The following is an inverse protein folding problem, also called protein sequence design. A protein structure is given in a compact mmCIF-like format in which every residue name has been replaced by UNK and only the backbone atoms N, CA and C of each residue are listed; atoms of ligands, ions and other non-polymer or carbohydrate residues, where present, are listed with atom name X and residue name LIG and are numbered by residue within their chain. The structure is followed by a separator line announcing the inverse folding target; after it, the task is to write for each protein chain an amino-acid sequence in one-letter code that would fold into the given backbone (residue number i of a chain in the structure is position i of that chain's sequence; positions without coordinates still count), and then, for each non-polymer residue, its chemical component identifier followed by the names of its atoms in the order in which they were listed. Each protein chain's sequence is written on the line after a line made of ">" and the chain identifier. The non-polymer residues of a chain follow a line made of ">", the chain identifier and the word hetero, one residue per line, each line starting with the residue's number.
data_IF_991700144892
#
_entry.id   IF_991700144892
#
_cell.length_a   1.000
_cell.length_b   1.000
_cell.length_c   1.000
_cell.angle_alpha   90.00
_cell.angle_beta   90.00
_cell.angle_gamma   90.00
#
_symmetry.space_group_name_H-M   'P 1'
#
loop_
_entity.id
_entity.type
_entity.pdbx_description
1 polymer ?
#
# COMPACT_ATOMS: atom_id res chain seq x y z
N UNK A 1 16.99 -44.99 -52.90
CA UNK A 1 15.92 -44.51 -53.08
C UNK A 1 14.85 -44.60 -51.94
N UNK A 2 13.34 -43.98 -51.89
CA UNK A 2 12.35 -43.71 -50.54
C UNK A 2 13.21 -42.56 -49.74
N UNK A 3 12.54 -41.41 -50.18
CA UNK A 3 11.00 -40.43 -50.14
C UNK A 3 10.83 -39.91 -48.71
N UNK A 4 10.87 -38.46 -49.37
CA UNK A 4 10.76 -37.26 -48.49
C UNK A 4 9.00 -37.29 -47.59
N UNK A 5 8.52 -36.46 -46.89
CA UNK A 5 7.35 -35.94 -46.41
C UNK A 5 7.48 -35.32 -45.25
N UNK A 6 7.34 -33.95 -45.36
CA UNK A 6 6.25 -33.64 -44.53
C UNK A 6 6.13 -33.63 -42.91
N UNK A 7 5.96 -32.11 -41.99
CA UNK A 7 5.47 -30.83 -42.19
C UNK A 7 5.66 -30.26 -40.54
N UNK A 8 5.32 -28.94 -40.39
CA UNK A 8 4.55 -28.45 -39.41
C UNK A 8 5.13 -27.65 -38.45
N UNK A 9 5.09 -25.98 -38.72
CA UNK A 9 5.01 -24.93 -37.84
C UNK A 9 4.20 -25.29 -36.79
N UNK A 10 5.37 -24.92 -35.40
CA UNK A 10 4.87 -24.54 -33.96
C UNK A 10 4.80 -23.34 -33.54
N UNK A 11 3.37 -22.39 -33.74
CA UNK A 11 3.65 -20.97 -33.06
C UNK A 11 3.66 -20.73 -31.49
N UNK A 12 4.10 -20.47 -30.87
CA UNK A 12 3.90 -20.69 -29.62
C UNK A 12 2.83 -19.39 -29.27
N UNK A 13 1.49 -20.03 -28.59
CA UNK A 13 1.17 -19.13 -28.25
C UNK A 13 0.96 -18.74 -26.84
N UNK A 14 1.03 -17.82 -26.16
CA UNK A 14 1.38 -17.58 -25.20
C UNK A 14 -0.18 -17.11 -24.62
N UNK A 15 -1.02 -17.65 -23.79
CA UNK A 15 -1.98 -17.62 -22.13
C UNK A 15 -1.58 -16.31 -21.97
N UNK A 16 -2.79 -15.34 -21.76
CA UNK A 16 -2.63 -14.85 -19.90
C UNK A 16 -4.35 -14.05 -19.71
N UNK A 17 -4.18 -14.61 -18.72
CA UNK A 17 -5.44 -14.51 -17.99
C UNK A 17 -6.10 -13.57 -17.57
N UNK A 18 -7.51 -13.57 -17.55
CA UNK A 18 -8.18 -12.20 -17.07
C UNK A 18 -7.88 -12.31 -15.89
N UNK A 19 -7.49 -11.29 -15.33
CA UNK A 19 -7.26 -10.99 -13.75
C UNK A 19 -8.27 -10.13 -13.68
N UNK A 20 -9.68 -10.37 -12.22
CA UNK A 20 -10.55 -10.19 -11.74
C UNK A 20 -9.66 -9.05 -10.60
N UNK A 21 -9.36 -7.98 -10.38
CA UNK A 21 -9.36 -6.91 -9.15
C UNK A 21 -10.20 -7.48 -8.28
N UNK A 22 -10.82 -8.28 -7.33
CA UNK A 22 -11.37 -8.04 -6.18
C UNK A 22 -11.67 -6.43 -5.69
N UNK A 23 -13.51 -7.15 -5.64
CA UNK A 23 -14.39 -5.97 -5.26
C UNK A 23 -14.96 -6.54 -3.68
N UNK A 24 -13.85 -6.15 -2.56
CA UNK A 24 -14.46 -6.50 -1.33
C UNK A 24 -13.30 -5.78 -0.29
N UNK A 25 -13.35 -5.09 0.55
CA UNK A 25 -13.06 -4.91 2.15
C UNK A 25 -13.63 -3.36 2.31
N UNK A 26 -14.77 -3.34 2.04
CA UNK A 26 -15.42 -2.37 2.90
C UNK A 26 -15.51 -2.93 4.96
N UNK A 27 -14.81 -3.38 5.42
CA UNK A 27 -14.06 -3.77 6.30
C UNK A 27 -13.83 -2.21 7.05
N UNK A 28 -14.43 -1.60 7.23
CA UNK A 28 -14.33 -0.78 8.93
C UNK A 28 -13.26 0.41 8.85
N UNK A 29 -13.89 1.66 7.92
CA UNK A 29 -12.27 2.44 7.83
C UNK A 29 -12.02 3.00 8.98
N UNK A 30 -12.98 3.29 10.46
CA UNK A 30 -12.65 3.55 11.51
C UNK A 30 -11.88 2.75 12.54
N UNK A 31 -11.39 1.57 11.94
CA UNK A 31 -10.88 1.06 12.71
C UNK A 31 -9.19 1.27 11.96
N UNK A 32 -8.99 1.70 11.20
CA UNK A 32 -7.47 1.88 10.62
C UNK A 32 -6.46 2.88 11.80
N UNK A 33 -5.61 2.02 11.84
CA UNK A 33 -4.53 2.90 13.08
C UNK A 33 -4.07 4.00 11.99
N UNK A 34 -3.39 5.13 12.76
CA UNK A 34 -3.17 5.82 12.31
C UNK A 34 -1.49 6.28 12.66
N UNK A 35 -0.46 6.31 11.91
CA UNK A 35 0.92 6.72 12.60
C UNK A 35 1.06 8.08 13.09
N UNK A 36 1.65 8.14 14.19
CA UNK A 36 1.90 9.44 14.61
C UNK A 36 3.36 9.72 14.90
N UNK A 37 4.17 11.04 14.78
CA UNK A 37 5.53 10.99 15.42
C UNK A 37 5.62 12.06 16.70
N UNK A 38 5.58 11.72 17.49
CA UNK A 38 6.05 12.66 19.13
C UNK A 38 7.11 13.78 19.00
N UNK A 39 6.42 14.65 19.99
CA UNK A 39 7.26 15.73 19.60
C UNK A 39 8.62 15.72 19.83
N UNK A 40 8.97 14.72 21.30
CA UNK A 40 10.41 15.17 21.93
C UNK A 40 10.75 14.58 21.59
N UNK A 41 10.68 13.24 21.36
CA UNK A 41 11.45 11.89 20.79
C UNK A 41 11.69 11.29 19.45
N UNK A 42 10.78 11.58 18.66
CA UNK A 42 10.43 11.54 17.22
C UNK A 42 10.30 10.16 16.94
N UNK A 43 9.99 9.36 18.01
CA UNK A 43 9.51 7.97 18.30
C UNK A 43 8.27 7.83 17.22
N UNK A 44 8.18 6.90 16.19
CA UNK A 44 6.70 6.65 15.78
C UNK A 44 5.57 5.98 16.82
N UNK A 45 4.04 6.90 16.75
CA UNK A 45 3.16 5.88 17.83
C UNK A 45 2.00 5.68 16.86
N UNK A 46 1.93 4.72 16.86
CA UNK A 46 0.25 3.72 16.20
C UNK A 46 -0.85 3.83 17.28
N UNK A 47 -1.82 4.88 17.34
CA UNK A 47 -2.77 4.91 17.98
C UNK A 47 -4.30 4.80 17.41
N UNK A 48 -4.94 4.03 17.92
CA UNK A 48 -7.03 4.53 17.03
C UNK A 48 -7.10 5.32 17.54
N UNK A 49 -8.67 5.59 17.17
CA UNK A 49 -9.57 6.08 17.30
C UNK A 49 -10.16 5.87 18.44
N UNK A 50 -10.25 6.79 19.37
CA UNK A 50 -10.58 6.56 20.49
C UNK A 50 -9.47 6.30 21.61
N UNK A 51 -8.52 5.93 21.66
CA UNK A 51 -7.43 5.97 22.29
C UNK A 51 -7.12 6.98 22.95
N UNK A 52 -6.51 6.59 24.37
CA UNK A 52 -5.68 8.41 25.27
C UNK A 52 -4.22 8.39 24.23
N UNK A 53 -4.34 9.90 23.99
CA UNK A 53 -3.00 10.28 23.70
C UNK A 53 -1.70 10.31 24.64
N UNK A 54 -1.01 9.71 24.01
CA UNK A 54 0.53 9.50 24.70
C UNK A 54 1.38 8.70 24.49
N UNK A 55 2.66 9.55 23.82
CA UNK A 55 3.99 8.54 23.51
C UNK A 55 4.11 7.51 24.26
N UNK A 56 4.40 6.32 23.81
CA UNK A 56 4.87 4.91 24.46
C UNK A 56 6.24 5.21 24.88
N UNK A 57 7.28 5.97 24.14
CA UNK A 57 8.47 5.91 25.14
C UNK A 57 8.83 7.07 25.93
N UNK A 58 8.16 8.29 25.89
CA UNK A 58 8.56 9.35 26.81
C UNK A 58 7.18 9.93 28.10
N UNK A 59 6.23 9.59 27.00
CA UNK A 59 5.03 9.80 28.21
C UNK A 59 4.55 11.27 27.72
N UNK A 60 4.99 11.91 26.98
CA UNK A 60 4.18 13.15 26.32
C UNK A 60 3.04 13.44 25.45
N UNK A 61 2.64 13.99 25.58
CA UNK A 61 0.90 14.05 24.97
C UNK A 61 0.81 14.69 23.54
N UNK A 62 1.97 15.31 23.12
CA UNK A 62 1.90 15.51 22.13
C UNK A 62 2.39 15.04 20.93
N UNK A 63 1.74 14.90 19.73
CA UNK A 63 2.15 13.64 18.67
C UNK A 63 1.79 14.60 17.79
N UNK A 64 2.35 14.70 16.39
CA UNK A 64 2.41 14.96 14.94
C UNK A 64 2.10 14.43 14.17
N UNK A 65 0.94 14.73 13.24
CA UNK A 65 1.01 13.40 12.30
C UNK A 65 1.51 13.16 11.08
N UNK A 66 2.00 12.19 10.89
CA UNK A 66 3.14 12.31 9.35
C UNK A 66 2.51 12.79 8.29
N UNK A 67 3.56 13.30 7.71
CA UNK A 67 3.35 13.64 6.07
C UNK A 67 2.96 12.41 5.25
N UNK A 68 2.14 13.33 4.35
CA UNK A 68 1.54 11.73 3.41
C UNK A 68 2.86 11.93 2.28
N UNK A 69 2.96 10.18 2.09
CA UNK A 69 3.78 10.34 0.56
C UNK A 69 3.40 10.64 -0.54
N UNK A 70 1.66 10.82 -0.71
CA UNK A 70 1.00 11.80 -1.82
C UNK A 70 1.63 13.21 -2.13
N UNK A 71 2.03 12.95 -4.00
CA UNK A 71 2.92 14.41 -4.56
C UNK A 71 1.78 15.27 -4.40
N UNK A 72 2.18 16.47 -3.97
CA UNK A 72 1.26 17.84 -3.71
C UNK A 72 1.80 18.57 -4.73
N UNK A 73 0.69 19.42 -5.57
CA UNK A 73 1.16 20.10 -6.69
C UNK A 73 0.72 21.76 -6.01
N UNK A 74 2.17 22.31 -6.77
CA UNK A 74 2.05 23.65 -5.65
C UNK A 74 2.02 24.50 -6.72
N UNK A 75 1.29 25.93 -6.95
CA UNK A 75 1.29 27.08 -7.96
C UNK A 75 2.18 28.21 -7.26
N UNK A 76 3.30 28.74 -7.87
CA UNK A 76 4.35 29.73 -8.01
C UNK A 76 3.94 31.31 -7.88
N UNK A 77 2.87 31.12 -6.77
CA UNK A 77 2.18 32.48 -6.90
C UNK A 77 3.09 33.64 -5.48
#
# INVERSE_FOLDING_TARGET
>A
MSTYTTAGAQQQQQQQSSMAHDASSSTDERARFVEYSCGDCDAPVSLKRGEPIRCRSCGHRVLYKKRTHRMVQFEAR
#
